data_IF_332601530922
#
_entry.id   IF_332601530922
#
_cell.length_a   1.000
_cell.length_b   1.000
_cell.length_c   1.000
_cell.angle_alpha   90.00
_cell.angle_beta   90.00
_cell.angle_gamma   90.00
#
_symmetry.space_group_name_H-M   'P 1'
#
loop_
_entity.id
_entity.type
_entity.pdbx_description
1 polymer ?
#
# COMPACT_ATOMS: atom_id res chain seq x y z
N UNK A 1 -2.69 -25.24 31.03
CA UNK A 1 -2.65 -26.17 29.52
C UNK A 1 -3.48 -25.41 28.33
N UNK A 2 -2.10 -24.43 27.73
CA UNK A 2 -1.97 -23.51 26.73
C UNK A 2 -1.94 -24.19 25.53
N UNK A 3 -2.22 -25.12 24.93
CA UNK A 3 -2.30 -25.43 23.85
C UNK A 3 -2.41 -24.55 22.65
N UNK A 4 -1.40 -25.17 21.75
CA UNK A 4 -1.33 -24.21 20.60
C UNK A 4 -2.56 -24.05 19.83
N UNK A 5 -3.62 -22.58 19.36
CA UNK A 5 -4.54 -22.81 18.75
C UNK A 5 -4.98 -23.56 17.71
N UNK A 6 -5.92 -24.67 17.45
CA UNK A 6 -6.00 -25.76 16.57
C UNK A 6 -6.14 -24.89 15.01
N UNK A 7 -5.20 -24.31 14.37
CA UNK A 7 -4.98 -23.90 13.33
C UNK A 7 -6.35 -23.89 12.17
N UNK A 8 -6.91 -25.53 12.20
CA UNK A 8 -7.65 -25.19 10.92
C UNK A 8 -8.92 -24.75 11.83
N UNK A 9 -9.68 -24.63 12.90
CA UNK A 9 -10.22 -23.95 13.56
C UNK A 9 -10.29 -22.16 13.17
N UNK A 10 -9.11 -21.86 14.00
CA UNK A 10 -8.31 -20.53 13.12
C UNK A 10 -8.49 -20.09 11.72
N UNK A 11 -8.36 -20.65 10.94
CA UNK A 11 -8.41 -20.83 9.70
C UNK A 11 -10.16 -21.02 9.10
N UNK A 12 -10.62 -21.36 9.28
CA UNK A 12 -11.80 -21.78 9.11
C UNK A 12 -13.00 -20.24 9.65
N UNK A 13 -12.72 -20.12 10.85
CA UNK A 13 -13.06 -18.46 11.25
C UNK A 13 -12.28 -17.34 10.62
N UNK A 14 -11.18 -16.99 9.56
CA UNK A 14 -10.63 -16.00 8.70
C UNK A 14 -11.20 -16.31 7.66
N UNK A 15 -11.48 -17.41 6.91
CA UNK A 15 -12.02 -17.40 5.53
C UNK A 15 -13.47 -16.69 6.07
N UNK A 16 -14.19 -17.33 6.55
CA UNK A 16 -15.61 -16.93 7.35
C UNK A 16 -15.91 -15.49 7.16
N UNK A 17 -14.73 -14.71 7.69
CA UNK A 17 -15.10 -13.55 8.35
C UNK A 17 -14.73 -12.50 7.22
N UNK A 18 -13.64 -12.84 6.47
CA UNK A 18 -13.06 -12.29 5.51
C UNK A 18 -14.02 -12.22 4.14
N UNK A 19 -14.75 -13.39 4.22
CA UNK A 19 -16.07 -12.88 2.86
C UNK A 19 -17.28 -14.17 3.43
N UNK A 20 -18.23 -13.36 4.04
CA UNK A 20 -19.32 -13.65 4.87
C UNK A 20 -19.89 -14.47 3.42
N UNK A 21 -19.96 -14.27 2.54
CA UNK A 21 -20.84 -14.98 1.58
C UNK A 21 -20.19 -16.02 1.32
N UNK A 22 -19.06 -16.77 1.56
CA UNK A 22 -18.51 -18.16 1.15
C UNK A 22 -19.61 -19.05 1.65
N UNK A 23 -19.83 -20.23 1.12
CA UNK A 23 -20.43 -21.22 1.55
C UNK A 23 -19.24 -21.98 2.12
N UNK A 24 -19.37 -22.98 3.59
CA UNK A 24 -18.81 -24.06 4.26
C UNK A 24 -18.16 -24.81 3.58
N UNK A 25 -18.87 -25.46 2.16
CA UNK A 25 -17.81 -25.99 1.42
C UNK A 25 -16.83 -25.09 0.61
N UNK A 26 -17.33 -24.21 0.18
CA UNK A 26 -16.20 -23.56 -0.19
C UNK A 26 -14.83 -22.64 0.17
N UNK A 27 -15.45 -22.85 1.74
CA UNK A 27 -14.38 -22.95 3.01
C UNK A 27 -13.91 -24.01 3.23
N UNK A 28 -13.84 -25.38 2.67
CA UNK A 28 -13.69 -26.68 3.22
C UNK A 28 -12.40 -26.78 1.86
N UNK A 29 -12.93 -26.62 0.66
CA UNK A 29 -12.40 -26.90 -0.69
C UNK A 29 -11.13 -25.43 -0.56
N UNK A 30 -11.42 -24.61 -0.43
CA UNK A 30 -9.96 -23.53 -0.51
C UNK A 30 -9.03 -23.47 0.73
N UNK A 31 -9.70 -23.63 1.90
CA UNK A 31 -8.55 -24.14 2.70
C UNK A 31 -7.73 -25.35 3.07
N UNK A 32 -8.81 -26.28 1.88
CA UNK A 32 -8.57 -27.95 2.40
C UNK A 32 -8.53 -28.36 3.87
N UNK A 33 -9.89 -27.96 3.86
CA UNK A 33 -10.54 -28.21 5.63
C UNK A 33 -11.91 -29.50 5.44
N UNK A 34 -11.63 -30.19 4.78
CA UNK A 34 -12.16 -31.43 4.24
C UNK A 34 -13.98 -31.12 4.36
N UNK A 35 -15.06 -31.78 4.29
CA UNK A 35 -16.40 -31.34 4.40
C UNK A 35 -17.09 -30.50 4.75
N UNK A 36 -18.02 -30.41 4.68
CA UNK A 36 -19.08 -28.94 4.92
C UNK A 36 -19.46 -29.37 6.13
N UNK A 37 -19.61 -30.42 6.73
CA UNK A 37 -19.78 -30.84 8.22
C UNK A 37 -18.64 -30.56 8.91
N UNK A 38 -17.19 -30.91 8.51
CA UNK A 38 -16.05 -30.21 9.23
C UNK A 38 -15.80 -28.86 9.28
N UNK A 39 -16.23 -28.51 8.27
CA UNK A 39 -15.78 -26.95 8.22
C UNK A 39 -17.12 -26.42 9.31
N UNK A 40 -18.33 -26.59 9.04
CA UNK A 40 -19.65 -26.56 9.97
C UNK A 40 -19.13 -26.74 11.91
N UNK A 41 -18.51 -27.67 12.16
CA UNK A 41 -18.08 -27.81 13.41
C UNK A 41 -16.44 -26.95 13.58
N UNK A 42 -15.69 -26.67 12.81
CA UNK A 42 -15.02 -25.64 13.33
C UNK A 42 -15.35 -24.49 12.96
N UNK A 43 -16.30 -23.60 12.63
CA UNK A 43 -16.72 -22.35 12.65
C UNK A 43 -17.60 -22.64 14.09
N UNK A 44 -18.05 -23.32 14.63
CA UNK A 44 -18.84 -23.58 15.64
C UNK A 44 -17.83 -23.52 17.05
N UNK A 45 -16.99 -24.04 16.74
CA UNK A 45 -15.60 -24.09 17.74
C UNK A 45 -14.93 -22.55 17.55
N UNK A 46 -14.37 -21.79 16.43
CA UNK A 46 -14.00 -20.65 16.43
C UNK A 46 -15.18 -19.38 17.05
N UNK A 47 -16.48 -19.83 16.44
CA UNK A 47 -17.13 -18.93 18.14
C UNK A 47 -17.04 -19.06 18.99
N UNK A 48 -16.96 -20.37 19.90
CA UNK A 48 -16.90 -20.71 20.99
C UNK A 48 -15.61 -19.68 21.86
N UNK A 49 -14.34 -20.23 21.20
CA UNK A 49 -13.36 -19.45 21.09
C UNK A 49 -13.08 -18.24 21.01
N UNK A 50 -14.07 -17.62 20.40
CA UNK A 50 -14.40 -16.14 19.67
C UNK A 50 -13.28 -15.38 19.04
N UNK A 51 -12.70 -16.49 18.18
CA UNK A 51 -12.08 -16.04 17.03
C UNK A 51 -13.20 -15.63 16.12
N UNK A 52 -14.31 -15.92 15.54
CA UNK A 52 -15.16 -15.42 14.61
C UNK A 52 -15.91 -14.42 15.28
N UNK A 53 -15.65 -13.27 14.90
CA UNK A 53 -16.67 -11.29 15.31
C UNK A 53 -17.21 -11.46 13.71
N UNK A 54 -18.31 -10.18 14.04
CA UNK A 54 -18.40 -9.81 12.90
C UNK A 54 -16.94 -8.89 12.35
N UNK A 55 -16.01 -9.10 12.69
CA UNK A 55 -14.90 -8.09 12.41
C UNK A 55 -13.66 -8.98 12.59
N UNK A 56 -13.12 -10.14 11.69
CA UNK A 56 -11.98 -10.82 12.02
C UNK A 56 -10.87 -9.90 13.19
N UNK A 57 -10.43 -10.33 14.14
CA UNK A 57 -9.57 -9.50 14.87
C UNK A 57 -8.92 -11.23 15.33
N UNK A 58 -7.65 -10.51 15.93
CA UNK A 58 -6.60 -11.10 16.74
C UNK A 58 -7.23 -11.49 18.18
N UNK A 59 -7.41 -12.19 19.05
CA UNK A 59 -7.61 -12.09 20.73
C UNK A 59 -7.18 -10.89 21.25
N UNK A 60 -7.63 -10.29 22.23
CA UNK A 60 -6.98 -8.88 22.47
C UNK A 60 -5.63 -9.31 23.60
N UNK A 61 -5.82 -10.73 24.22
CA UNK A 61 -5.30 -11.67 25.30
C UNK A 61 -4.20 -12.63 24.08
N UNK A 62 -4.37 -12.78 23.54
CA UNK A 62 -3.16 -13.43 22.31
C UNK A 62 -1.67 -13.19 22.59
N UNK A 63 -0.78 -13.92 23.06
CA UNK A 63 0.45 -13.91 23.27
C UNK A 63 1.34 -13.01 21.77
N UNK A 64 2.07 -12.46 21.92
CA UNK A 64 2.51 -11.92 20.48
C UNK A 64 3.35 -13.05 19.20
N UNK A 65 4.06 -13.82 19.98
CA UNK A 65 4.55 -15.08 19.12
C UNK A 65 3.73 -16.06 18.47
N UNK A 66 2.06 -16.42 19.48
CA UNK A 66 1.41 -16.90 19.32
C UNK A 66 0.67 -16.31 17.82
N UNK A 67 0.31 -14.88 17.80
CA UNK A 67 -0.16 -14.12 16.56
C UNK A 67 0.76 -14.38 15.67
N UNK A 68 2.17 -14.15 15.72
CA UNK A 68 3.13 -13.90 14.46
C UNK A 68 3.08 -15.59 14.19
N UNK A 69 2.86 -16.68 14.30
CA UNK A 69 3.16 -17.97 14.04
C UNK A 69 1.87 -18.40 13.26
N UNK A 70 0.65 -17.67 13.87
CA UNK A 70 -0.43 -18.03 13.24
C UNK A 70 -0.73 -17.01 11.69
N UNK A 71 -0.40 -15.69 11.88
CA UNK A 71 -0.15 -15.22 10.69
C UNK A 71 0.79 -15.29 10.16
N UNK A 72 1.89 -15.93 10.20
CA UNK A 72 2.81 -16.59 9.40
C UNK A 72 2.18 -18.17 8.36
N UNK A 73 1.23 -18.52 9.40
CA UNK A 73 0.17 -19.77 8.89
C UNK A 73 -0.56 -19.34 7.74
N UNK A 74 -1.09 -18.36 7.84
CA UNK A 74 -2.07 -17.48 7.23
C UNK A 74 -1.47 -17.32 5.85
N UNK A 75 -0.10 -16.50 5.64
CA UNK A 75 0.40 -15.63 4.60
C UNK A 75 0.75 -17.03 3.97
N UNK A 76 1.12 -18.32 4.42
CA UNK A 76 1.56 -19.64 3.35
C UNK A 76 0.82 -19.85 3.29
N UNK A 77 -0.67 -20.05 3.49
CA UNK A 77 -1.84 -20.93 2.85
C UNK A 77 -2.20 -19.94 1.80
N UNK A 78 -2.56 -18.36 1.75
CA UNK A 78 -2.45 -17.25 0.71
C UNK A 78 -1.44 -17.74 -0.05
N UNK A 79 -0.11 -17.99 0.53
CA UNK A 79 1.32 -18.06 -0.99
C UNK A 79 0.95 -18.50 -2.11
N UNK A 80 0.43 -20.12 -1.28
CA UNK A 80 0.40 -21.16 -2.23
C UNK A 80 -0.70 -20.92 -2.90
N UNK A 81 -2.06 -20.64 -2.55
CA UNK A 81 -3.18 -20.00 -3.68
C UNK A 81 -3.04 -19.47 -4.68
N UNK A 82 -1.91 -18.24 -4.62
CA UNK A 82 -1.35 -16.82 -5.48
C UNK A 82 0.24 -17.10 -6.08
N UNK A 83 0.62 -17.87 -5.61
CA UNK A 83 2.00 -18.55 -6.09
C UNK A 83 2.64 -18.05 -7.59
N UNK A 84 1.28 -19.19 -8.69
CA UNK A 84 1.33 -18.39 -10.01
C UNK A 84 1.08 -16.82 -10.23
N UNK A 85 0.37 -16.27 -9.51
CA UNK A 85 -0.01 -14.29 -9.62
C UNK A 85 1.76 -14.46 -9.16
N UNK A 86 2.25 -14.22 -8.25
CA UNK A 86 3.60 -13.83 -7.82
C UNK A 86 4.31 -13.71 -8.84
N UNK A 87 4.68 -15.49 -9.25
CA UNK A 87 5.55 -15.32 -10.05
C UNK A 87 5.42 -14.84 -11.51
N UNK A 88 4.24 -14.43 -12.34
CA UNK A 88 3.85 -13.69 -13.09
C UNK A 88 4.01 -12.19 -13.13
N UNK A 89 3.80 -11.86 -11.61
CA UNK A 89 4.08 -10.31 -11.52
C UNK A 89 5.69 -9.69 -11.40
N UNK A 90 6.32 -10.91 -10.78
CA UNK A 90 7.58 -11.17 -10.70
C UNK A 90 8.32 -10.83 -12.25
N UNK A 91 7.89 -11.21 -13.19
CA UNK A 91 8.04 -11.47 -14.99
C UNK A 91 7.78 -10.48 -15.45
N UNK A 92 6.61 -9.52 -15.11
CA UNK A 92 6.17 -8.34 -15.28
C UNK A 92 7.14 -7.53 -15.02
N UNK A 93 7.89 -7.60 -13.52
CA UNK A 93 8.57 -6.78 -13.51
C UNK A 93 10.01 -6.60 -13.52
N UNK A 94 10.52 -7.39 -13.83
CA UNK A 94 11.72 -7.89 -14.95
C UNK A 94 11.66 -7.38 -16.23
N UNK A 95 10.39 -7.49 -16.95
CA UNK A 95 10.40 -6.59 -18.39
C UNK A 95 10.21 -5.66 -18.30
N UNK A 96 9.92 -4.84 -17.23
CA UNK A 96 9.45 -3.36 -16.87
C UNK A 96 10.93 -2.64 -16.59
N UNK A 97 11.58 -3.69 -15.95
CA UNK A 97 12.82 -3.21 -15.35
C UNK A 97 14.03 -3.23 -16.75
N UNK A 98 13.93 -4.21 -17.84
CA UNK A 98 14.83 -3.80 -18.63
C UNK A 98 14.20 -3.45 -19.79
N UNK A 99 13.19 -2.64 -19.99
CA UNK A 99 12.87 -1.53 -20.74
C UNK A 99 12.72 -0.05 -20.13
N UNK A 100 12.25 0.02 -18.77
CA UNK A 100 12.22 1.66 -18.06
C UNK A 100 13.22 1.61 -17.37
N UNK A 101 14.25 0.73 -16.74
CA UNK A 101 14.70 1.25 -15.96
C UNK A 101 16.75 0.07 -16.35
N UNK A 102 17.63 0.52 -15.67
CA UNK A 102 18.78 -0.23 -15.48
C UNK A 102 19.30 -1.09 -14.48
N UNK A 103 18.73 -1.31 -13.87
CA UNK A 103 18.44 -1.90 -12.67
C UNK A 103 17.80 -3.59 -12.57
N UNK A 104 18.10 -4.26 -11.73
CA UNK A 104 17.79 -5.52 -11.15
C UNK A 104 15.89 -5.55 -11.06
N UNK A 105 15.53 -6.27 -10.66
CA UNK A 105 14.10 -6.68 -10.22
C UNK A 105 14.10 -6.55 -8.94
N UNK A 106 13.10 -5.34 -8.72
CA UNK A 106 12.97 -5.24 -7.04
C UNK A 106 11.72 -6.26 -6.44
N UNK A 107 11.08 -6.73 -7.37
CA UNK A 107 9.80 -7.44 -7.04
C UNK A 107 10.36 -9.04 -6.41
N UNK A 108 9.93 -8.92 -4.87
CA UNK A 108 10.26 -9.84 -4.18
C UNK A 108 8.78 -10.81 -3.20
N UNK A 109 7.66 -9.83 -3.36
CA UNK A 109 6.50 -10.54 -2.49
C UNK A 109 5.09 -10.11 -2.87
N UNK A 110 4.22 -10.55 -3.24
CA UNK A 110 3.29 -10.50 -2.94
C UNK A 110 2.04 -11.18 -1.90
N UNK A 111 1.27 -10.22 -1.34
CA UNK A 111 0.94 -10.58 0.00
C UNK A 111 -0.88 -10.57 -0.63
N UNK A 112 -2.12 -11.27 -0.65
CA UNK A 112 -3.38 -11.22 -1.09
C UNK A 112 -3.94 -11.12 0.45
N UNK A 113 -4.95 -10.35 0.68
CA UNK A 113 -5.51 -10.01 2.20
C UNK A 113 -6.98 -10.60 1.74
N UNK A 114 -7.47 -11.05 2.46
CA UNK A 114 -8.94 -11.50 2.56
C UNK A 114 -9.83 -10.02 2.62
N UNK A 115 -10.79 -9.53 1.99
CA UNK A 115 -11.87 -9.16 2.14
C UNK A 115 -13.29 -9.08 1.68
N UNK A 116 -14.03 -8.38 1.85
CA UNK A 116 -15.26 -9.07 1.62
C UNK A 116 -15.31 -8.29 -0.15
N UNK A 117 -16.14 -8.94 -0.76
CA UNK A 117 -16.42 -8.49 -1.96
C UNK A 117 -17.33 -7.22 -2.16
N UNK A 118 -17.43 -6.41 -2.81
CA UNK A 118 -18.26 -5.13 -3.40
C UNK A 118 -18.28 -5.01 -4.77
N UNK A 119 -19.01 -4.02 -5.38
CA UNK A 119 -19.28 -3.79 -6.65
C UNK A 119 -19.47 -2.44 -6.97
N UNK A 120 -19.31 -1.35 -8.03
CA UNK A 120 -18.80 -0.38 -8.12
C UNK A 120 -20.53 0.33 -8.16
N UNK A 121 -20.40 1.04 -6.75
CA UNK A 121 -21.98 1.99 -6.66
C UNK A 121 -22.24 1.10 -4.83
N UNK A 122 -21.67 0.19 -4.40
CA UNK A 122 -22.22 0.49 -3.22
C UNK A 122 -20.62 1.04 -2.41
N UNK A 123 -20.81 2.11 -1.82
CA UNK A 123 -20.37 2.84 -1.21
C UNK A 123 -20.22 2.33 0.27
N UNK A 124 -21.07 1.40 0.72
CA UNK A 124 -21.21 0.94 2.47
C UNK A 124 -20.04 -0.23 2.44
N UNK A 125 -20.99 -1.48 0.92
CA UNK A 125 -19.33 -2.51 1.21
C UNK A 125 -18.03 -2.26 0.78
N UNK A 126 -18.01 -1.07 -0.22
CA UNK A 126 -16.71 -0.67 -0.12
C UNK A 126 -15.83 0.02 1.23
N UNK A 127 -16.89 0.99 2.22
CA UNK A 127 -15.78 1.39 3.46
C UNK A 127 -15.68 -0.41 4.16
N UNK A 128 -16.52 -1.07 3.65
CA UNK A 128 -16.86 -2.26 5.03
C UNK A 128 -15.33 -3.26 4.17
N UNK A 129 -15.00 -3.08 3.00
CA UNK A 129 -13.99 -4.01 2.00
C UNK A 129 -11.86 -3.26 2.60
N UNK A 130 -12.68 -1.88 2.56
CA UNK A 130 -11.09 -1.02 3.00
C UNK A 130 -10.92 -1.34 4.84
N UNK A 131 -11.94 -1.48 5.36
CA UNK A 131 -11.78 -1.36 6.90
C UNK A 131 -11.30 -3.01 6.85
N UNK A 132 -12.02 -4.33 6.21
CA UNK A 132 -11.15 -5.76 6.27
C UNK A 132 -9.99 -5.31 5.98
N UNK A 133 -9.57 -4.53 4.92
CA UNK A 133 -7.96 -4.81 4.10
C UNK A 133 -7.40 -4.31 5.30
N UNK A 134 -7.34 -3.28 5.94
CA UNK A 134 -7.06 -2.34 6.98
C UNK A 134 -6.78 -3.10 8.06
N UNK A 135 -7.71 -3.93 8.63
CA UNK A 135 -7.43 -4.90 9.65
C UNK A 135 -6.43 -6.14 9.27
N UNK A 136 -6.63 -6.42 8.33
CA UNK A 136 -6.04 -7.63 7.77
C UNK A 136 -4.42 -7.37 7.35
N UNK A 137 -4.62 -6.50 7.28
CA UNK A 137 -2.54 -5.70 5.99
C UNK A 137 -2.04 -5.23 7.51
N UNK A 138 -2.24 -5.11 8.16
CA UNK A 138 -2.08 -4.08 9.23
C UNK A 138 -0.90 -4.41 10.22
N UNK A 139 -0.71 -6.19 9.97
CA UNK A 139 0.11 -6.84 11.17
C UNK A 139 1.24 -7.11 10.07
N UNK A 140 0.56 -7.30 8.75
CA UNK A 140 1.39 -7.63 7.43
C UNK A 140 2.80 -6.65 7.24
N UNK A 141 2.01 -5.14 7.35
CA UNK A 141 2.83 -3.87 7.31
C UNK A 141 3.56 -3.56 8.54
N UNK A 142 3.09 -3.99 9.95
CA UNK A 142 3.92 -3.66 10.90
C UNK A 142 5.46 -4.64 11.15
N UNK A 143 4.83 -6.17 10.59
CA UNK A 143 6.03 -6.73 10.30
C UNK A 143 7.23 -6.11 9.21
N UNK A 144 6.98 -5.08 8.02
CA UNK A 144 7.96 -4.83 7.34
C UNK A 144 8.39 -3.60 8.18
N UNK A 145 7.63 -3.07 9.21
CA UNK A 145 8.13 -1.75 9.76
C UNK A 145 9.11 -2.46 11.31
N UNK A 146 8.76 -3.03 11.69
CA UNK A 146 9.49 -3.80 12.65
C UNK A 146 10.43 -4.38 11.94
N UNK A 147 11.21 -4.68 10.49
CA UNK A 147 12.56 -4.54 10.00
C UNK A 147 13.31 -3.45 9.96
N UNK A 148 12.67 -2.38 9.25
CA UNK A 148 13.22 -0.80 8.96
C UNK A 148 14.05 -0.35 9.72
N UNK A 149 14.51 0.76 10.04
CA UNK A 149 15.50 1.62 10.98
C UNK A 149 14.13 2.95 10.53
N UNK A 150 14.11 3.18 8.95
CA UNK A 150 13.56 4.33 8.80
C UNK A 150 12.35 4.28 7.89
N UNK A 151 10.98 4.82 7.89
CA UNK A 151 10.00 4.32 6.71
C UNK A 151 9.61 5.96 6.47
N UNK A 152 9.04 6.00 5.47
CA UNK A 152 8.68 7.22 4.57
C UNK A 152 7.01 6.53 4.40
N UNK A 153 6.04 7.36 5.13
CA UNK A 153 5.10 6.92 4.79
C UNK A 153 3.57 7.82 3.85
N UNK A 154 3.03 7.58 2.39
CA UNK A 154 2.17 8.34 2.01
C UNK A 154 0.66 7.76 2.98
N UNK A 155 0.01 9.08 2.25
CA UNK A 155 -1.78 8.74 2.55
C UNK A 155 -2.95 8.30 1.51
N UNK A 156 -3.90 8.60 2.14
CA UNK A 156 -4.91 7.76 1.37
C UNK A 156 -5.33 7.01 2.10
N UNK A 157 -7.08 6.57 1.30
CA UNK A 157 -7.96 5.82 2.18
C UNK A 157 -7.25 4.27 2.53
N UNK A 158 -6.54 3.66 1.22
CA UNK A 158 -5.84 2.38 2.03
C UNK A 158 -4.92 2.27 3.02
N UNK A 159 -3.78 3.24 3.46
CA UNK A 159 -3.14 3.54 4.13
C UNK A 159 -3.43 3.66 5.38
N UNK A 160 -4.53 4.97 5.49
CA UNK A 160 -5.20 5.43 6.35
C UNK A 160 -5.94 4.37 7.79
N UNK A 161 -6.39 2.97 6.25
CA UNK A 161 -7.11 1.96 7.06
C UNK A 161 -6.18 1.43 7.67
N UNK A 162 -5.24 1.00 7.46
CA UNK A 162 -4.14 0.27 7.71
C UNK A 162 -3.29 0.50 8.90
N UNK A 163 -2.58 2.13 8.77
CA UNK A 163 -1.79 2.24 9.98
C UNK A 163 -2.89 2.40 11.19
N UNK A 164 -4.04 2.88 10.78
CA UNK A 164 -4.95 3.24 12.03
C UNK A 164 -5.34 1.84 12.98
N UNK A 165 -5.03 0.75 12.19
CA UNK A 165 -5.26 -0.41 12.69
C UNK A 165 -3.64 -1.61 13.65
N UNK A 166 -3.11 -0.50 13.36
CA UNK A 166 -1.81 -1.03 13.66
C UNK A 166 -1.79 -0.53 15.26
N UNK A 167 -1.44 -1.76 16.13
CA UNK A 167 -1.26 -2.04 17.72
C UNK A 167 -0.30 -1.14 17.95
N UNK A 168 -0.67 -0.38 19.67
CA UNK A 168 0.38 1.03 19.83
C UNK A 168 1.60 0.60 20.95
N UNK A 169 1.60 -0.61 20.96
CA UNK A 169 2.70 -1.48 22.28
C UNK A 169 3.97 -1.88 21.37
N UNK A 170 3.77 -1.88 20.24
CA UNK A 170 5.67 -2.74 19.73
C UNK A 170 6.98 -1.59 20.38
N UNK A 171 7.60 -2.69 20.35
CA UNK A 171 9.11 -2.30 20.87
C UNK A 171 9.75 -2.88 19.55
N UNK A 172 10.52 -1.50 19.25
CA UNK A 172 11.66 -1.82 18.27
C UNK A 172 12.81 -2.89 18.51
N UNK A 173 13.52 -3.65 17.60
CA UNK A 173 14.45 -4.81 18.05
C UNK A 173 15.68 -3.46 17.80
N UNK A 174 15.87 -2.38 18.17
CA UNK A 174 17.12 -1.63 18.38
C UNK A 174 16.66 -0.41 18.41
N UNK A 175 17.76 0.45 18.14
CA UNK A 175 17.58 2.21 18.24
C UNK A 175 16.25 2.79 17.53
N UNK A 176 16.02 3.89 18.59
CA UNK A 176 14.72 4.24 17.63
C UNK A 176 14.57 4.77 16.12
N UNK A 177 13.58 4.30 15.69
CA UNK A 177 12.72 4.59 14.37
C UNK A 177 12.63 5.41 13.70
N UNK A 178 12.89 6.00 12.50
CA UNK A 178 12.77 7.18 12.12
C UNK A 178 11.14 7.16 11.54
N UNK A 179 9.95 8.05 11.20
CA UNK A 179 9.18 8.20 10.83
C UNK A 179 9.12 9.51 9.36
N UNK A 180 8.53 9.22 8.77
CA UNK A 180 8.84 10.91 7.58
C UNK A 180 7.47 10.58 6.99
N UNK A 181 7.08 11.90 6.42
CA UNK A 181 5.68 12.09 5.49
C UNK A 181 6.76 11.68 3.91
N UNK A 182 6.25 11.53 2.88
CA UNK A 182 6.44 10.90 1.72
C UNK A 182 6.64 12.42 1.01
N UNK A 183 6.19 13.21 1.32
CA UNK A 183 5.64 14.63 0.68
C UNK A 183 4.51 15.79 1.81
N UNK A 184 4.28 17.07 1.26
CA UNK A 184 3.87 18.09 2.20
C UNK A 184 2.46 17.48 2.11
N UNK A 185 1.47 18.42 2.68
CA UNK A 185 -0.14 18.14 2.69
C UNK A 185 -0.72 18.75 1.20
N UNK A 186 -1.59 17.91 0.77
CA UNK A 186 -2.63 18.46 -0.15
C UNK A 186 -3.13 19.58 -0.07
N UNK A 187 -3.26 20.59 -1.12
CA UNK A 187 -3.52 21.92 -0.85
C UNK A 187 -5.28 21.96 -0.62
N UNK A 188 -6.01 21.26 -0.72
CA UNK A 188 -7.61 21.28 -0.28
C UNK A 188 -7.50 20.29 0.90
N UNK A 189 -6.78 19.91 1.49
CA UNK A 189 -6.82 19.04 2.67
C UNK A 189 -8.06 19.25 3.54
N UNK A 190 -8.88 17.82 3.40
CA UNK A 190 -10.20 17.91 4.55
C UNK A 190 -9.60 17.56 5.84
N UNK A 191 -10.04 18.52 7.06
CA UNK A 191 -9.84 18.08 8.77
C UNK A 191 -10.36 16.66 8.87
N UNK A 192 -10.84 15.85 7.69
CA UNK A 192 -11.01 14.47 8.47
C UNK A 192 -10.19 13.57 7.99
N UNK A 193 -9.59 13.93 6.74
CA UNK A 193 -8.11 12.54 5.82
C UNK A 193 -7.28 12.40 6.84
N UNK A 194 -6.00 11.53 6.79
CA UNK A 194 -4.94 11.15 6.74
C UNK A 194 -4.28 11.86 6.14
N UNK A 195 -3.34 13.02 7.16
CA UNK A 195 -2.40 13.53 5.97
C UNK A 195 -1.20 12.41 5.76
N UNK A 196 -0.34 12.71 5.19
CA UNK A 196 1.05 12.01 5.41
C UNK A 196 1.83 12.03 6.84
N UNK A 197 1.92 13.71 7.42
CA UNK A 197 2.37 13.94 8.20
C UNK A 197 1.82 13.13 9.76
N UNK A 198 0.12 13.07 9.19
CA UNK A 198 -0.47 12.12 10.23
C UNK A 198 -0.55 10.47 10.55
N UNK A 199 0.08 10.14 9.07
CA UNK A 199 -0.35 8.91 9.29
C UNK A 199 1.92 8.49 9.91
N UNK A 200 2.43 9.57 9.25
CA UNK A 200 4.06 9.24 10.43
C UNK A 200 3.91 9.23 11.36
N UNK A 201 3.00 10.23 12.04
CA UNK A 201 2.59 10.04 13.99
C UNK A 201 2.27 9.16 13.94
N UNK A 202 0.86 8.88 13.46
CA UNK A 202 0.45 7.29 13.99
C UNK A 202 1.19 6.28 14.21
N UNK A 203 2.31 6.44 13.01
CA UNK A 203 2.93 5.25 12.95
C UNK A 203 4.28 5.20 14.01
N UNK A 204 4.86 6.58 14.12
CA UNK A 204 5.52 6.65 15.61
C UNK A 204 5.08 6.51 16.42
N UNK A 205 3.89 6.70 17.12
CA UNK A 205 3.10 6.58 18.43
C UNK A 205 2.75 4.79 18.65
N UNK A 206 2.65 3.87 17.26
CA UNK A 206 2.79 2.49 17.43
C UNK A 206 4.32 1.65 17.71
N UNK A 207 5.04 2.60 17.55
CA UNK A 207 6.38 1.90 17.97
C UNK A 207 7.19 2.65 19.47
N UNK A 208 7.00 2.22 20.65
CA UNK A 208 7.95 2.48 22.03
C UNK A 208 9.56 2.91 21.57
N UNK A 209 9.89 4.30 21.91
CA UNK A 209 11.32 4.62 21.40
C UNK A 209 11.75 4.76 20.05
N UNK A 210 10.75 5.02 19.34
CA UNK A 210 10.87 6.04 17.97
C UNK A 210 11.23 7.45 17.83
N UNK A 211 11.97 7.70 17.06
CA UNK A 211 12.34 9.58 17.21
C UNK A 211 10.70 9.82 17.40
N UNK A 212 10.72 11.52 17.30
CA UNK A 212 9.86 12.23 17.02
C UNK A 212 9.36 12.22 15.84
N UNK A 213 8.16 12.02 15.70
CA UNK A 213 8.36 11.83 13.55
C UNK A 213 8.35 13.31 13.10
N UNK A 214 9.02 12.92 11.84
CA UNK A 214 9.47 14.41 11.23
C UNK A 214 7.37 14.69 10.72
N UNK A 215 7.28 16.18 10.39
CA UNK A 215 5.98 16.50 10.00
C UNK A 215 6.35 17.39 9.02
N UNK A 216 5.54 17.97 7.85
CA UNK A 216 5.47 18.80 7.04
C UNK A 216 4.15 19.46 6.97
N UNK A 217 3.26 19.83 7.91
CA UNK A 217 2.09 20.44 8.07
C UNK A 217 2.21 21.95 7.61
N UNK A 218 1.49 22.19 6.92
CA UNK A 218 1.90 23.44 6.27
C UNK A 218 2.54 23.98 5.20
N UNK A 219 3.27 22.79 4.63
CA UNK A 219 3.69 22.87 3.60
C UNK A 219 3.20 22.08 2.40
N UNK A 220 3.19 22.84 1.34
CA UNK A 220 2.11 21.73 -0.34
C UNK A 220 3.09 20.53 -0.55
N UNK A 221 2.70 20.02 -0.85
CA UNK A 221 2.83 18.74 -1.24
C UNK A 221 3.05 19.28 -2.89
N UNK A 222 3.11 19.85 -3.74
CA UNK A 222 2.87 20.19 -4.63
C UNK A 222 2.93 21.77 -5.16
N UNK A 223 4.04 22.24 -6.39
CA UNK A 223 3.79 23.29 -6.91
C UNK A 223 2.66 23.56 -7.83
N UNK A 224 1.36 24.27 -7.86
CA UNK A 224 0.75 25.16 -8.75
C UNK A 224 1.38 25.52 -10.41
N UNK A 225 0.61 24.85 -11.19
CA UNK A 225 0.89 25.14 -12.41
C UNK A 225 1.25 26.37 -12.78
N UNK A 226 0.45 27.23 -12.78
CA UNK A 226 0.60 28.87 -12.47
C UNK A 226 1.88 29.06 -11.56
N UNK A 227 2.30 28.73 -11.11
CA UNK A 227 3.32 28.99 -9.89
C UNK A 227 4.93 28.43 -10.78
N UNK A 228 4.47 27.30 -10.82
CA UNK A 228 5.93 26.68 -11.73
C UNK A 228 6.05 27.20 -13.03
N UNK A 229 5.31 27.71 -13.81
CA UNK A 229 5.31 28.08 -15.00
C UNK A 229 5.92 29.64 -15.00
N UNK A 230 5.64 30.36 -14.30
CA UNK A 230 6.47 31.78 -13.97
C UNK A 230 7.67 31.96 -12.97
N UNK A 231 7.81 30.69 -12.38
CA UNK A 231 8.81 30.41 -11.30
C UNK A 231 10.13 29.40 -12.25
N UNK A 232 10.52 30.56 -12.82
CA UNK A 232 12.38 30.54 -13.45
C UNK A 232 13.60 30.19 -12.72
N UNK A 233 13.28 30.45 -11.78
CA UNK A 233 14.13 30.17 -10.64
C UNK A 233 14.25 29.67 -9.65
N UNK A 234 12.97 28.94 -9.49
CA UNK A 234 13.11 27.59 -8.56
C UNK A 234 12.12 27.94 -7.30
N UNK A 235 11.99 29.22 -7.49
CA UNK A 235 11.69 29.83 -5.73
C UNK A 235 10.68 28.99 -4.89
N UNK A 236 9.93 28.73 -5.77
CA UNK A 236 8.77 27.53 -5.26
C UNK A 236 9.69 26.49 -4.06
N UNK A 237 10.32 26.20 -4.57
CA UNK A 237 10.91 24.85 -4.65
C UNK A 237 12.09 25.31 -3.06
N UNK A 238 12.46 26.65 -3.06
CA UNK A 238 13.48 27.13 -2.36
C UNK A 238 12.74 27.54 -1.42
N UNK A 239 11.78 27.83 -1.29
CA UNK A 239 10.88 28.33 0.05
C UNK A 239 10.04 27.20 0.62
N UNK A 240 9.97 26.11 -0.01
CA UNK A 240 9.51 25.11 0.81
C UNK A 240 10.89 24.39 1.02
N UNK A 241 12.15 24.21 0.76
CA UNK A 241 13.53 24.39 1.67
C UNK A 241 13.97 24.84 2.93
N UNK A 242 13.20 26.24 2.79
CA UNK A 242 13.34 27.20 4.52
C UNK A 242 12.71 26.07 5.70
N UNK A 243 11.59 25.11 4.93
CA UNK A 243 10.95 23.97 6.43
C UNK A 243 12.71 23.32 6.63
N UNK A 244 12.69 23.10 7.85
CA UNK A 244 14.04 22.23 8.59
C UNK A 244 13.61 21.03 8.54
N UNK A 245 12.54 20.71 8.64
CA UNK A 245 11.79 19.22 8.40
C UNK A 245 11.87 18.61 6.49
N UNK A 246 11.45 19.86 6.37
CA UNK A 246 11.60 19.85 4.58
C UNK A 246 13.00 18.95 3.51
N UNK A 247 14.26 20.31 4.65
CA UNK A 247 15.25 19.87 3.79
C UNK A 247 16.46 18.57 4.92
N UNK A 248 15.68 18.60 6.32
CA UNK A 248 16.33 17.18 6.48
C UNK A 248 15.58 15.88 5.75
N UNK A 249 14.14 15.53 5.23
CA UNK A 249 13.98 14.66 4.32
C UNK A 249 14.52 14.72 3.11
N UNK A 250 14.39 15.86 2.31
CA UNK A 250 14.48 15.98 0.93
C UNK A 250 15.70 16.32 0.11
N UNK A 251 16.61 17.07 1.36
CA UNK A 251 18.02 17.64 0.73
C UNK A 251 18.79 17.04 -0.13
N UNK A 252 19.15 17.40 -1.16
CA UNK A 252 19.89 16.78 -2.20
C UNK A 252 21.56 17.69 -2.04
N UNK A 253 22.77 16.85 -2.04
CA UNK A 253 23.00 15.39 -1.14
C UNK A 253 22.30 15.52 0.35
N UNK A 254 21.88 14.04 0.79
CA UNK A 254 21.80 14.28 2.17
C UNK A 254 20.52 14.18 3.23
N UNK A 255 19.71 14.37 2.31
CA UNK A 255 18.38 14.02 3.04
C UNK A 255 18.12 12.72 3.54
N UNK A 256 17.15 12.39 4.56
CA UNK A 256 16.86 10.70 4.92
C UNK A 256 15.84 10.18 3.92
N UNK A 257 15.45 10.83 3.12
CA UNK A 257 15.15 10.11 1.76
C UNK A 257 15.87 9.39 0.55
N UNK A 258 16.95 9.84 0.57
CA UNK A 258 17.78 9.21 -0.37
C UNK A 258 18.37 7.65 0.30
N UNK A 259 18.17 7.47 1.91
CA UNK A 259 18.77 6.04 2.58
C UNK A 259 17.54 6.06 2.90
N UNK A 260 16.31 5.89 2.69
CA UNK A 260 15.32 5.40 3.85
C UNK A 260 15.21 3.63 3.28
N UNK A 261 14.97 3.18 4.73
CA UNK A 261 14.72 1.50 4.47
C UNK A 261 12.97 1.19 4.02
N UNK A 262 12.41 2.17 4.12
CA UNK A 262 11.02 1.74 3.61
C UNK A 262 10.48 2.51 3.01
N UNK A 263 9.65 2.85 2.10
CA UNK A 263 8.57 3.62 1.45
C UNK A 263 7.05 2.85 1.94
N UNK A 264 6.25 3.12 2.60
CA UNK A 264 4.92 2.85 2.54
C UNK A 264 3.86 3.65 1.64
N UNK A 265 2.87 3.12 0.98
CA UNK A 265 2.93 3.78 -0.02
C UNK A 265 1.37 3.07 -1.10
N UNK A 266 0.24 4.06 -1.03
CA UNK A 266 -0.69 3.73 -1.77
C UNK A 266 -0.26 3.50 -3.53
N UNK A 267 -1.58 2.97 -3.70
CA UNK A 267 -1.57 3.37 -5.67
C UNK A 267 -2.79 3.76 -5.83
N UNK A 268 -2.45 4.65 -6.44
CA UNK A 268 -3.89 6.15 -6.95
C UNK A 268 -3.93 5.95 -8.34
N UNK A 269 -5.05 4.86 -9.27
CA UNK A 269 -5.38 5.29 -10.65
C UNK A 269 -5.77 6.21 -11.22
N UNK A 270 -5.58 6.56 -12.31
CA UNK A 270 -6.17 7.81 -12.78
C UNK A 270 -7.10 7.81 -13.46
N UNK A 271 -8.31 6.33 -13.93
CA UNK A 271 -9.28 6.36 -14.44
C UNK A 271 -10.44 6.11 -13.18
N UNK A 272 -10.66 5.92 -12.38
CA UNK A 272 -11.45 5.81 -11.17
C UNK A 272 -11.46 7.35 -10.83
N UNK A 273 -10.98 8.07 -11.13
CA UNK A 273 -11.18 9.87 -10.43
C UNK A 273 -12.20 10.38 -11.87
N UNK A 274 -12.23 9.95 -12.99
CA UNK A 274 -13.43 10.31 -14.22
C UNK A 274 -14.42 9.95 -13.74
N UNK A 275 -15.07 8.88 -13.37
CA UNK A 275 -16.51 8.27 -13.03
C UNK A 275 -17.22 8.91 -11.91
N UNK A 276 -16.49 9.41 -10.50
CA UNK A 276 -17.20 9.85 -9.58
C UNK A 276 -17.38 11.31 -8.70
N UNK A 277 -17.42 12.62 -10.22
CA UNK A 277 -17.68 14.00 -10.28
C UNK A 277 -17.43 14.49 -8.52
N UNK A 278 -18.13 13.67 -7.34
CA UNK A 278 -18.45 14.44 -6.09
C UNK A 278 -17.78 13.71 -5.10
N UNK A 279 -17.30 12.39 -5.73
CA UNK A 279 -16.29 11.29 -4.57
C UNK A 279 -14.76 11.35 -5.46
N UNK A 280 -14.80 12.01 -5.86
CA UNK A 280 -13.22 12.04 -6.43
C UNK A 280 -12.01 12.36 -5.41
N UNK A 281 -10.97 11.51 -5.27
CA UNK A 281 -9.64 11.55 -4.01
C UNK A 281 -9.47 13.33 -4.10
N UNK A 282 -9.77 13.90 -2.97
CA UNK A 282 -9.25 15.36 -3.20
C UNK A 282 -8.02 15.63 -3.52
N UNK A 283 -7.20 14.48 -3.64
CA UNK A 283 -5.69 14.52 -4.23
C UNK A 283 -5.72 15.05 -6.27
N UNK A 284 -7.05 14.16 -6.15
CA UNK A 284 -6.92 13.85 -8.15
C UNK A 284 -7.06 15.44 -8.67
N UNK A 285 -8.64 15.70 -7.93
CA UNK A 285 -8.77 17.38 -8.46
C UNK A 285 -7.55 18.44 -7.81
N UNK A 286 -7.06 18.55 -7.01
CA UNK A 286 -5.86 18.93 -6.99
C UNK A 286 -4.27 18.84 -8.06
N UNK A 287 -4.55 17.73 -8.73
CA UNK A 287 -3.08 16.83 -9.24
C UNK A 287 -3.00 17.45 -10.86
N UNK A 288 -4.63 16.81 -11.22
CA UNK A 288 -4.58 16.44 -12.55
C UNK A 288 -5.84 17.35 -13.68
N UNK A 289 -7.08 17.66 -12.90
CA UNK A 289 -8.34 17.82 -13.82
C UNK A 289 -7.87 19.63 -13.78
N UNK A 290 -7.89 20.09 -13.03
CA UNK A 290 -8.07 21.62 -13.13
C UNK A 290 -6.58 22.25 -14.07
N UNK A 291 -5.20 21.51 -13.89
CA UNK A 291 -4.23 21.89 -14.17
C UNK A 291 -3.40 21.39 -15.53
N UNK A 292 -3.58 20.24 -15.64
CA UNK A 292 -3.39 19.10 -16.74
C UNK A 292 -3.99 18.07 -17.11
N UNK A 293 -5.40 18.35 -17.89
CA UNK A 293 -6.13 17.37 -18.30
C UNK A 293 -5.53 16.03 -19.51
N UNK A 294 -4.42 17.06 -20.03
CA UNK A 294 -3.94 16.05 -21.19
C UNK A 294 -3.20 14.93 -20.31
N UNK A 295 -2.43 15.12 -18.99
CA UNK A 295 -1.82 14.12 -18.35
C UNK A 295 -2.62 12.60 -18.26
N UNK A 296 -4.10 12.89 -17.73
CA UNK A 296 -4.75 11.88 -17.81
C UNK A 296 -4.79 10.31 -18.60
N UNK A 297 -4.73 10.90 -20.04
CA UNK A 297 -4.97 10.47 -20.99
C UNK A 297 -3.87 9.61 -21.16
N UNK A 298 -2.45 10.09 -20.51
CA UNK A 298 -0.82 9.77 -21.09
C UNK A 298 -0.47 9.16 -19.78
N UNK A 299 -0.79 8.96 -18.44
CA UNK A 299 -0.38 8.58 -17.04
C UNK A 299 -1.62 7.52 -16.81
N UNK A 300 -1.25 6.05 -16.14
CA UNK A 300 -1.80 5.00 -15.87
C UNK A 300 -2.33 5.48 -14.81
N UNK A 301 -1.59 6.67 -13.83
CA UNK A 301 -2.09 6.19 -12.22
C UNK A 301 -0.79 6.92 -11.60
N UNK A 302 -0.66 7.02 -10.24
CA UNK A 302 0.56 7.43 -9.38
C UNK A 302 1.07 6.18 -8.30
N UNK A 303 2.13 6.12 -8.10
CA UNK A 303 2.27 6.06 -6.86
C UNK A 303 3.32 6.88 -5.66
N UNK A 304 2.32 7.02 -4.55
CA UNK A 304 2.89 8.06 -3.51
C UNK A 304 3.05 9.45 -4.32
N UNK A 305 1.91 10.03 -4.89
CA UNK A 305 1.99 10.94 -5.55
C UNK A 305 2.66 10.98 -7.03
N UNK A 306 3.64 10.19 -7.42
CA UNK A 306 4.45 9.78 -8.74
C UNK A 306 3.94 9.50 -9.62
N UNK A 307 3.58 9.85 -10.52
CA UNK A 307 2.33 9.68 -12.09
C UNK A 307 3.48 8.89 -12.93
N UNK A 308 2.86 7.83 -13.10
CA UNK A 308 3.36 6.53 -14.24
C UNK A 308 2.90 6.68 -15.24
N UNK A 309 4.19 7.39 -16.69
CA UNK A 309 3.38 6.87 -17.52
C UNK A 309 3.20 5.79 -18.15
N UNK A 310 1.89 5.71 -19.32
CA UNK A 310 1.82 4.80 -20.21
C UNK A 310 2.87 4.09 -20.98
N UNK A 311 2.92 2.66 -21.08
CA UNK A 311 3.73 2.05 -21.74
C UNK A 311 3.67 2.50 -23.42
N UNK A 312 4.55 2.44 -24.07
CA UNK A 312 4.35 2.98 -26.03
C UNK A 312 4.24 4.22 -25.85
N UNK A 313 4.16 5.49 -25.06
CA UNK A 313 4.07 6.57 -25.14
C UNK A 313 5.34 7.24 -25.95
N UNK A 314 5.19 8.37 -26.89
CA UNK A 314 6.50 9.09 -27.82
C UNK A 314 7.08 10.01 -26.31
N UNK A 315 8.40 10.16 -26.78
CA UNK A 315 9.27 11.13 -26.01
C UNK A 315 8.53 12.27 -25.84
N UNK A 316 8.00 12.71 -26.13
CA UNK A 316 6.91 14.28 -26.75
C UNK A 316 5.57 14.01 -25.30
N UNK A 317 4.89 12.86 -25.32
CA UNK A 317 3.66 12.53 -24.34
C UNK A 317 4.43 12.45 -22.82
N UNK A 318 5.88 11.14 -22.67
CA UNK A 318 6.50 11.07 -21.71
C UNK A 318 7.11 12.40 -20.82
N UNK A 319 7.34 13.31 -21.72
CA UNK A 319 7.97 14.41 -20.87
C UNK A 319 7.00 15.33 -20.07
N UNK A 320 5.66 15.23 -20.93
CA UNK A 320 4.43 15.90 -20.16
C UNK A 320 4.48 15.00 -18.58
N UNK A 321 4.12 14.15 -18.56
CA UNK A 321 4.13 13.32 -17.35
C UNK A 321 5.16 13.33 -16.53
N UNK A 322 6.53 13.62 -17.12
CA UNK A 322 7.86 13.87 -16.37
C UNK A 322 7.73 15.77 -15.89
N UNK A 323 6.96 16.06 -16.55
CA UNK A 323 6.99 18.04 -16.00
C UNK A 323 6.00 18.22 -15.07
N UNK A 324 4.83 17.43 -14.82
CA UNK A 324 4.31 17.00 -13.98
C UNK A 324 4.63 16.39 -12.80
N UNK A 325 5.65 15.53 -13.14
CA UNK A 325 6.15 15.50 -11.56
C UNK A 325 7.35 16.09 -10.94
N UNK A 326 8.05 17.11 -11.99
CA UNK A 326 8.81 18.04 -11.42
C UNK A 326 8.47 19.06 -10.49
N UNK A 327 6.64 19.04 -10.85
CA UNK A 327 6.29 19.65 -9.61
C UNK A 327 5.86 19.09 -8.33
N UNK A 328 6.06 18.18 -8.23
CA UNK A 328 6.30 17.31 -7.11
C UNK A 328 7.12 17.63 -6.02
N UNK A 329 6.64 18.11 -5.02
CA UNK A 329 7.32 18.38 -3.73
C UNK A 329 8.33 17.23 -2.70
N UNK A 330 7.65 15.85 -2.63
CA UNK A 330 7.90 14.88 -1.84
C UNK A 330 9.43 14.09 -2.66
N UNK A 331 8.62 12.68 -2.04
CA UNK A 331 9.96 11.35 -2.45
C UNK A 331 9.68 11.70 -4.46
N UNK A 332 10.78 11.78 -4.90
CA UNK A 332 10.63 11.52 -6.24
C UNK A 332 10.45 10.41 -7.01
N UNK A 333 10.43 9.90 -8.66
CA UNK A 333 10.57 8.52 -8.99
C UNK A 333 12.05 7.93 -8.66
N UNK A 334 13.20 8.69 -8.77
CA UNK A 334 14.33 8.21 -8.68
C UNK A 334 14.59 7.80 -6.98
N UNK A 335 13.71 8.19 -5.93
CA UNK A 335 13.61 7.94 -4.28
C UNK A 335 13.25 6.58 -4.36
N UNK A 336 12.18 6.20 -4.69
CA UNK A 336 11.58 5.12 -4.86
C UNK A 336 12.07 3.75 -5.65
N UNK A 337 12.76 4.64 -6.59
CA UNK A 337 14.02 3.82 -7.31
C UNK A 337 15.16 3.17 -6.88
N UNK A 338 15.80 4.68 -6.01
CA UNK A 338 16.68 3.61 -4.75
C UNK A 338 16.14 2.84 -3.86
N UNK A 339 14.89 3.43 -3.09
CA UNK A 339 14.34 2.44 -2.11
C UNK A 339 14.08 0.99 -2.56
N UNK A 340 13.78 0.94 -3.65
CA UNK A 340 13.19 -0.37 -4.75
C UNK A 340 14.25 -0.70 -4.44
N UNK A 341 15.41 -0.74 -5.55
CA UNK A 341 16.90 -1.36 -5.77
C UNK A 341 17.72 -1.91 -4.17
N UNK A 342 17.40 -0.96 -3.40
CA UNK A 342 18.17 -1.76 -2.00
C UNK A 342 17.21 -2.44 -1.21
N UNK A 343 16.23 -2.19 -1.80
CA UNK A 343 15.23 -3.36 -0.67
C UNK A 343 15.30 -5.22 -0.94
N UNK A 344 14.80 -5.42 0.24
CA UNK A 344 15.62 -7.06 0.40
C UNK A 344 16.70 -7.24 0.81
N UNK A 345 17.82 -6.09 1.11
CA UNK A 345 19.08 -6.33 1.92
C UNK A 345 18.29 -6.49 3.33
N UNK A 346 19.01 -6.98 4.55
CA UNK A 346 18.96 -6.93 5.64
C UNK A 346 18.56 -5.25 6.62
N UNK A 347 17.31 -5.11 6.73
CA UNK A 347 16.57 -4.00 7.58
C UNK A 347 16.21 -3.39 6.07
N UNK A 348 16.06 -3.59 4.99
CA UNK A 348 15.87 -3.10 4.20
C UNK A 348 14.42 -3.13 3.09
N UNK A 349 13.19 -3.35 4.16
CA UNK A 349 12.17 -3.53 3.01
C UNK A 349 11.59 -3.24 1.91
N UNK A 350 12.30 -1.76 1.32
CA UNK A 350 12.17 -1.08 0.26
C UNK A 350 10.43 -0.62 -0.01
N UNK A 351 9.97 -1.12 -0.80
CA UNK A 351 8.56 -0.08 -1.48
C UNK A 351 7.61 -1.07 -1.21
N UNK A 352 6.72 -0.92 -0.36
CA UNK A 352 5.87 -1.55 0.14
C UNK A 352 4.10 -0.54 0.00
N UNK A 353 3.79 -1.24 -1.52
CA UNK A 353 2.87 -1.05 -2.00
C UNK A 353 1.74 -1.60 -1.67
N UNK A 354 0.43 -0.84 -1.07
CA UNK A 354 -0.95 -0.97 -0.72
C UNK A 354 -1.89 -1.01 -1.33
N UNK A 355 -2.86 -1.70 -2.47
CA UNK A 355 -4.45 -1.43 -2.93
C UNK A 355 -5.33 -2.35 -2.95
N UNK A 356 -6.44 -2.03 -3.00
CA UNK A 356 -7.43 -2.52 -2.53
C UNK A 356 -8.39 -3.09 -3.85
N UNK A 357 -8.36 -1.75 -4.76
CA UNK A 357 -9.45 -1.47 -5.98
C UNK A 357 -9.28 -2.26 -7.27
N UNK A 358 -10.03 -3.18 -7.68
CA UNK A 358 -9.99 -4.10 -9.13
C UNK A 358 -9.43 -3.13 -10.49
N UNK A 359 -9.98 -1.43 -9.88
CA UNK A 359 -9.90 -0.62 -11.13
C UNK A 359 -7.87 -0.19 -10.93
N UNK A 360 -7.34 -0.49 -10.10
CA UNK A 360 -5.86 -0.22 -9.91
C UNK A 360 -5.00 -1.42 -10.69
N UNK A 361 -5.53 -2.35 -11.60
CA UNK A 361 -4.87 -3.53 -11.62
C UNK A 361 -3.67 -2.86 -12.76
N UNK A 362 -4.28 -1.99 -14.04
CA UNK A 362 -2.77 -1.38 -14.58
C UNK A 362 -2.01 -0.29 -14.11
N UNK A 363 -2.30 0.31 -13.14
CA UNK A 363 -0.96 1.00 -12.62
C UNK A 363 -0.32 0.00 -11.78
N UNK A 364 -0.95 -0.88 -10.96
CA UNK A 364 -0.36 -2.18 -10.13
C UNK A 364 0.93 -2.81 -11.13
N UNK A 365 0.70 -3.33 -12.68
CA UNK A 365 0.98 -3.81 -13.33
C UNK A 365 2.31 -2.77 -14.01
N UNK A 366 1.97 -1.36 -14.12
CA UNK A 366 3.11 -0.63 -14.43
C UNK A 366 4.22 -0.29 -13.74
N UNK A 367 3.43 -0.16 -12.50
CA UNK A 367 4.24 0.66 -11.05
C UNK A 367 5.47 -0.51 -10.67
N UNK A 368 5.04 -2.27 -11.10
CA UNK A 368 6.18 -3.04 -10.78
C UNK A 368 7.63 -2.75 -10.20
N UNK A 369 8.49 -2.24 -10.83
CA UNK A 369 9.66 -1.83 -11.18
C UNK A 369 10.38 -0.87 -10.65
N UNK A 370 9.14 -0.44 -9.56
CA UNK A 370 9.33 0.28 -8.11
C UNK A 370 8.97 -0.23 -7.25
N UNK A 371 8.46 -1.28 -7.26
CA UNK A 371 7.72 -2.32 -5.92
C UNK A 371 8.77 -3.35 -5.60
N UNK A 372 8.67 -3.57 -4.11
CA UNK A 372 9.26 -4.96 -3.85
C UNK A 372 8.55 -5.68 -2.90
N UNK A 373 7.44 -5.04 -2.18
CA UNK A 373 6.51 -5.58 -1.47
C UNK A 373 4.74 -5.07 -2.00
N UNK A 374 3.77 -6.13 -2.24
CA UNK A 374 2.34 -5.94 -2.66
C UNK A 374 1.57 -6.44 -2.06
N UNK A 375 1.04 -5.73 -1.22
CA UNK A 375 -0.32 -6.40 -0.54
C UNK A 375 -1.61 -5.68 -1.06
N UNK A 376 -2.30 -6.46 -1.41
CA UNK A 376 -3.31 -6.53 -2.20
C UNK A 376 -5.00 -7.55 -1.52
N UNK A 377 -6.14 -6.60 -2.08
CA UNK A 377 -7.49 -7.38 -1.76
C UNK A 377 -7.47 -8.44 -2.74
N UNK A 378 -8.36 -9.88 -2.31
CA UNK A 378 -8.38 -10.59 -3.45
C UNK A 378 -8.68 -10.15 -4.13
N UNK A 379 -10.09 -9.06 -4.85
CA UNK A 379 -10.67 -9.11 -6.11
C UNK A 379 -9.97 -8.47 -7.02
N UNK A 380 -8.57 -7.50 -6.67
CA UNK A 380 -7.66 -7.25 -7.20
C UNK A 380 -7.03 -7.96 -7.80
N UNK A 381 -6.15 -8.90 -6.98
CA UNK A 381 -5.45 -10.27 -7.52
C UNK A 381 -6.13 -11.43 -8.60
N UNK A 382 -7.60 -11.37 -7.60
CA UNK A 382 -8.54 -12.15 -9.34
C UNK A 382 -8.39 -11.65 -10.33
N UNK A 383 -7.93 -10.32 -10.44
CA UNK A 383 -7.92 -8.97 -11.51
C UNK A 383 -7.01 -9.14 -11.85
N UNK A 384 -6.00 -9.04 -11.77
CA UNK A 384 -4.53 -9.17 -11.91
C UNK A 384 -4.16 -10.70 -12.37
N UNK A 385 -4.98 -12.00 -12.02
CA UNK A 385 -4.12 -13.31 -12.21
C UNK A 385 -5.53 -13.28 -13.76
N UNK A 386 -6.45 -12.55 -13.79
CA UNK A 386 -7.21 -12.66 -15.33
C UNK A 386 -6.33 -12.12 -16.61
N UNK A 387 -5.75 -10.86 -15.87
CA UNK A 387 -5.00 -9.97 -16.93
C UNK A 387 -3.73 -10.54 -17.40
N UNK A 388 -3.06 -11.53 -16.52
CA UNK A 388 -2.11 -12.16 -16.58
C UNK A 388 -1.97 -13.31 -16.86
N UNK A 389 -1.99 -13.80 -16.57
CA UNK A 389 -2.50 -15.61 -17.06
C UNK A 389 -4.00 -15.80 -17.72
N UNK A 390 -5.03 -15.01 -18.14
CA UNK A 390 -6.09 -15.39 -18.91
C UNK A 390 -5.84 -15.08 -20.49
N UNK A 391 -4.93 -14.02 -20.52
CA UNK A 391 -3.98 -13.52 -21.81
C UNK A 391 -3.07 -14.88 -22.58
N UNK A 392 -2.37 -16.01 -21.78
CA UNK A 392 -1.77 -16.78 -22.25
C UNK A 392 -2.52 -18.09 -22.55
N UNK A 393 -3.88 -18.10 -22.95
CA UNK A 393 -4.97 -19.00 -23.03
C UNK A 393 -5.49 -19.05 -24.00
N UNK A 394 -5.12 -17.85 -25.08
CA UNK A 394 -5.63 -17.71 -26.81
C UNK A 394 -4.65 -17.88 -27.81
#
# INVERSE_FOLDING_TARGET
MNGTPDYSVFLAAYYKAADPSLTQQAIGSRANLGTQAQVSRLLAEARAKGYLREVFEFPADMPPDERRELQRKLELSFYKEHAHLEAALAQRARNLCRTRSDGGNPFKRLHVVATPDWHEGDEKARRDAFGAFGANAAEIVAGYVDEADSCSVAWGRTIDATVQRIRSDRKPPGPGKVFMPIAGEPINYEPNGVSPSDAARILAAAWTGSEPPLSLRGGPARIPKSVYEHDRDGIAREMASYSKNYRRIFARPGGLIENVAMILTGIGDATTSKRTGEQADPWYWETADAEDPDVLGLAVGNIGGVWIARDGLDESDTRKVEQVNKRWLGAQHDDFRRCSLSGGESGRPGVVALAVEPAKATIVLEALYLVNVLIISRQLADTLARELLGANQE
#
